data_IF_534347097043
#
_entry.id   IF_534347097043
#
_cell.length_a   1.000
_cell.length_b   1.000
_cell.length_c   1.000
_cell.angle_alpha   90.00
_cell.angle_beta   90.00
_cell.angle_gamma   90.00
#
_symmetry.space_group_name_H-M   'P 1'
#
loop_
_entity.id
_entity.type
_entity.pdbx_description
1 polymer ?
#
# COMPACT_ATOMS: atom_id res chain seq x y z
N UNK A 1 20.62 20.59 -3.82
CA UNK A 1 19.23 20.01 -3.69
C UNK A 1 19.94 18.86 -2.33
N UNK A 2 19.22 18.68 -1.32
CA UNK A 2 19.20 17.45 -0.62
C UNK A 2 18.44 16.87 0.15
N UNK A 3 18.02 15.85 0.03
CA UNK A 3 17.05 14.94 0.30
C UNK A 3 17.22 14.17 1.53
N UNK A 4 17.13 14.90 2.72
CA UNK A 4 17.52 13.98 4.13
C UNK A 4 16.69 12.94 3.81
N UNK A 5 17.43 11.71 4.51
CA UNK A 5 16.12 10.10 4.61
C UNK A 5 15.84 9.61 3.15
N UNK A 6 16.45 9.98 2.00
CA UNK A 6 15.86 9.64 0.65
C UNK A 6 17.05 8.69 0.52
N UNK A 7 16.61 7.49 0.60
CA UNK A 7 17.66 6.71 -0.01
C UNK A 7 17.69 6.51 -1.97
N UNK A 8 19.07 6.25 -2.27
CA UNK A 8 19.50 5.95 -3.72
C UNK A 8 17.91 5.54 -4.18
N UNK A 9 17.85 4.28 -4.26
CA UNK A 9 16.52 3.85 -4.90
C UNK A 9 15.56 4.40 -5.08
N UNK A 10 14.94 5.32 -3.87
CA UNK A 10 13.53 5.52 -4.24
C UNK A 10 14.07 7.67 -4.51
N UNK A 11 15.43 7.86 -4.48
CA UNK A 11 15.98 9.13 -6.05
C UNK A 11 15.77 8.68 -7.01
N UNK A 12 16.47 7.57 -7.47
CA UNK A 12 16.20 7.24 -8.72
C UNK A 12 14.77 7.06 -9.47
N UNK A 13 13.87 6.07 -8.87
CA UNK A 13 12.84 6.18 -9.05
C UNK A 13 11.85 7.75 -9.18
N UNK A 14 12.15 8.56 -8.36
CA UNK A 14 11.91 9.75 -8.93
C UNK A 14 12.33 10.83 -10.23
N UNK A 15 13.66 10.55 -9.87
CA UNK A 15 14.42 10.55 -11.24
C UNK A 15 13.42 9.64 -12.85
N UNK A 16 13.74 9.02 -12.56
CA UNK A 16 13.26 8.22 -13.24
C UNK A 16 11.67 9.13 -14.16
N UNK A 17 10.90 9.54 -13.07
CA UNK A 17 9.30 10.04 -12.71
C UNK A 17 9.62 11.22 -13.70
N UNK A 18 10.43 11.93 -13.59
CA UNK A 18 10.91 13.34 -13.33
C UNK A 18 11.09 13.39 -15.47
N UNK A 19 11.86 12.63 -15.60
CA UNK A 19 12.49 12.54 -16.88
C UNK A 19 11.66 11.54 -17.90
N UNK A 20 10.93 11.05 -17.72
CA UNK A 20 10.19 10.03 -18.85
C UNK A 20 8.73 10.00 -18.21
N UNK A 21 7.89 10.36 -17.10
CA UNK A 21 6.62 10.98 -16.43
C UNK A 21 6.25 8.96 -16.55
N UNK A 22 6.98 9.04 -15.92
CA UNK A 22 6.65 7.35 -15.86
C UNK A 22 7.48 6.75 -14.87
N UNK A 23 7.07 5.29 -14.00
CA UNK A 23 7.72 5.09 -12.70
C UNK A 23 7.45 3.67 -12.84
N UNK A 24 9.41 3.02 -13.13
CA UNK A 24 9.74 1.91 -13.05
C UNK A 24 8.97 1.03 -12.19
N UNK A 25 9.07 -0.32 -12.30
CA UNK A 25 8.10 -1.15 -11.04
C UNK A 25 8.91 -1.21 -10.31
N UNK A 26 7.92 -1.05 -8.84
CA UNK A 26 7.60 -1.01 -7.30
C UNK A 26 7.10 -1.89 -6.59
N UNK A 27 8.37 -2.58 -5.55
CA UNK A 27 7.62 -3.44 -4.83
C UNK A 27 6.93 -2.76 -3.97
N UNK A 28 5.58 -3.49 -3.70
CA UNK A 28 4.82 -3.51 -2.13
C UNK A 28 5.83 -3.20 -1.13
N UNK A 29 6.85 -3.88 -0.56
CA UNK A 29 7.79 -3.59 0.83
C UNK A 29 8.33 -2.58 0.33
N UNK A 30 8.58 -1.83 -0.74
CA UNK A 30 9.08 -0.69 -0.80
C UNK A 30 8.19 0.85 -1.48
N UNK A 31 7.55 0.44 -1.47
CA UNK A 31 6.98 1.68 -2.17
C UNK A 31 6.30 2.98 -1.14
N UNK A 32 6.78 2.93 0.17
CA UNK A 32 6.81 3.76 1.16
C UNK A 32 7.67 5.14 1.28
N UNK A 33 8.30 4.84 0.37
CA UNK A 33 9.87 5.79 0.75
C UNK A 33 9.33 6.82 -0.28
N UNK A 34 8.76 6.15 -1.75
CA UNK A 34 8.32 7.12 -2.53
C UNK A 34 7.28 7.60 -2.53
N UNK A 35 6.27 7.11 -2.04
CA UNK A 35 5.39 7.70 -1.15
C UNK A 35 5.02 9.20 -0.41
N UNK A 36 6.20 8.72 0.63
CA UNK A 36 6.45 9.82 1.84
C UNK A 36 7.05 11.11 0.98
N UNK A 37 8.13 10.60 -0.71
CA UNK A 37 8.68 11.81 -1.11
C UNK A 37 7.70 12.53 -1.95
N UNK A 38 6.91 11.74 -2.78
CA UNK A 38 6.05 12.51 -3.31
C UNK A 38 5.04 13.12 -3.24
N UNK A 39 4.16 12.64 -1.92
CA UNK A 39 3.55 13.77 -0.63
C UNK A 39 4.24 14.93 -0.19
N UNK A 40 5.97 14.69 0.01
CA UNK A 40 6.35 15.99 0.50
C UNK A 40 6.86 16.76 -0.72
N UNK A 41 6.99 16.14 -1.90
CA UNK A 41 6.98 17.48 -2.89
C UNK A 41 5.64 17.88 -3.85
N UNK A 42 4.50 17.12 -3.21
CA UNK A 42 3.40 17.35 -3.61
C UNK A 42 2.81 17.36 -5.33
N UNK A 43 3.68 15.93 -5.53
CA UNK A 43 3.72 15.12 -6.76
C UNK A 43 2.39 14.13 -6.76
N UNK A 44 1.29 14.80 -6.99
CA UNK A 44 -0.23 13.65 -6.72
C UNK A 44 -0.08 12.72 -8.08
N UNK A 45 0.59 13.11 -9.33
CA UNK A 45 0.41 12.16 -10.38
C UNK A 45 1.69 10.96 -10.39
N UNK A 46 2.70 11.36 -9.26
CA UNK A 46 3.67 10.31 -9.05
C UNK A 46 2.80 8.93 -7.73
N UNK A 47 2.50 10.13 -6.77
CA UNK A 47 0.90 9.09 -6.32
C UNK A 47 0.58 8.14 -7.09
N UNK A 48 -0.28 8.60 -7.63
CA UNK A 48 -1.25 7.76 -8.29
C UNK A 48 -0.58 6.78 -9.39
N UNK A 49 0.70 7.24 -10.28
CA UNK A 49 1.49 6.04 -10.69
C UNK A 49 2.20 5.11 -9.95
N UNK A 50 2.61 5.26 -8.68
CA UNK A 50 2.95 4.44 -7.52
C UNK A 50 2.20 3.83 -7.13
N UNK A 51 0.97 4.02 -6.80
CA UNK A 51 -0.44 3.68 -6.33
C UNK A 51 -0.87 2.28 -7.23
N UNK A 52 -1.12 2.29 -8.89
CA UNK A 52 -1.52 1.42 -9.99
C UNK A 52 -0.32 0.63 -10.00
N UNK A 53 1.00 1.17 -9.67
CA UNK A 53 1.99 -0.11 -9.90
C UNK A 53 1.92 -1.20 -8.58
N UNK A 54 2.01 -0.01 -7.41
CA UNK A 54 1.83 -1.67 -6.58
C UNK A 54 0.40 -2.21 -6.38
N UNK A 55 -0.44 -1.48 -6.89
CA UNK A 55 -1.71 -2.39 -6.86
C UNK A 55 -1.61 -3.84 -7.70
N UNK A 56 -0.68 -3.57 -9.13
CA UNK A 56 -0.42 -4.38 -9.95
C UNK A 56 0.20 -5.60 -9.08
N UNK A 57 1.34 -5.28 -9.01
CA UNK A 57 2.35 -6.26 -7.76
C UNK A 57 1.38 -6.70 -6.43
N UNK A 58 0.42 -6.28 -5.76
CA UNK A 58 -0.15 -6.90 -4.56
C UNK A 58 -1.39 -7.86 -5.65
N UNK A 59 -1.96 -7.91 -6.28
CA UNK A 59 -2.62 -8.70 -7.38
C UNK A 59 -1.57 -9.61 -7.48
N UNK A 60 -0.95 -9.75 -8.41
CA UNK A 60 -0.25 -10.69 -8.83
C UNK A 60 0.33 -11.69 -7.31
N UNK A 61 1.15 -10.96 -6.16
CA UNK A 61 1.07 -11.60 -5.41
C UNK A 61 -0.04 -12.28 -4.44
N UNK A 62 -1.15 -11.70 -4.67
CA UNK A 62 -2.32 -12.30 -4.26
C UNK A 62 -2.82 -13.60 -5.37
N UNK A 63 -2.06 -13.80 -6.26
CA UNK A 63 -2.88 -15.07 -7.10
C UNK A 63 -1.97 -16.10 -6.60
N UNK A 64 -0.35 -15.69 -6.45
CA UNK A 64 0.81 -16.63 -6.26
C UNK A 64 0.63 -17.22 -4.67
N UNK A 65 0.27 -16.22 -3.81
CA UNK A 65 0.52 -16.22 -2.02
C UNK A 65 -0.50 -15.01 -1.37
N UNK A 66 -1.74 -15.81 -1.79
CA UNK A 66 -2.64 -14.95 -0.83
C UNK A 66 -2.67 -14.77 0.79
N UNK A 67 -1.52 -15.29 1.56
CA UNK A 67 -0.96 -15.14 3.08
C UNK A 67 -0.20 -13.46 2.64
N UNK A 68 1.17 -13.31 1.79
CA UNK A 68 1.57 -12.56 1.40
C UNK A 68 0.91 -11.33 1.18
N UNK A 69 0.20 -11.23 0.20
CA UNK A 69 -0.34 -10.18 -0.14
C UNK A 69 -1.39 -9.80 1.19
N UNK A 70 -2.04 -10.16 2.03
CA UNK A 70 -2.80 -10.09 3.00
C UNK A 70 -1.46 -9.25 4.08
N UNK A 71 -0.66 -9.48 4.12
CA UNK A 71 0.30 -9.09 5.17
C UNK A 71 1.09 -7.62 4.95
N UNK A 72 0.89 -7.49 3.44
CA UNK A 72 1.44 -6.04 2.79
C UNK A 72 0.39 -5.17 2.60
N UNK A 73 -0.36 -6.12 2.66
CA UNK A 73 -2.28 -4.81 2.51
C UNK A 73 -2.11 -4.17 3.85
N UNK A 74 -1.86 -5.02 4.98
CA UNK A 74 -2.01 -4.73 6.63
C UNK A 74 -0.93 -3.26 6.86
N UNK A 75 0.27 -3.87 6.24
CA UNK A 75 1.54 -3.10 6.43
C UNK A 75 1.07 -1.59 5.79
N UNK A 76 0.67 -1.84 5.05
CA UNK A 76 0.84 -0.32 3.61
C UNK A 76 -0.57 0.45 3.89
N UNK A 77 -2.10 0.03 4.80
CA UNK A 77 -2.69 0.51 5.06
C UNK A 77 -3.15 1.45 5.54
N UNK A 78 -2.31 1.92 6.82
CA UNK A 78 -2.01 3.56 7.65
C UNK A 78 -1.25 4.05 7.29
N UNK A 79 0.12 3.74 6.51
CA UNK A 79 1.19 4.63 5.83
C UNK A 79 0.44 5.34 4.46
N UNK A 80 -0.38 4.48 4.06
CA UNK A 80 -0.83 4.90 2.42
C UNK A 80 -2.17 6.07 2.86
N UNK A 81 -3.19 5.98 3.67
CA UNK A 81 -3.35 7.28 4.09
C UNK A 81 -2.86 7.85 4.86
N UNK A 82 -1.61 8.43 5.14
CA UNK A 82 -0.77 9.25 5.84
C UNK A 82 -0.29 9.53 4.52
N UNK A 83 0.16 8.99 3.48
CA UNK A 83 0.73 9.80 2.42
C UNK A 83 0.08 9.90 0.92
N UNK A 84 -1.16 9.97 1.38
CA UNK A 84 -2.09 10.71 0.64
C UNK A 84 -2.52 9.14 -0.90
N UNK A 85 -1.96 8.17 -0.29
CA UNK A 85 -2.10 6.96 -2.04
C UNK A 85 -3.58 6.26 -1.55
N UNK A 86 -5.09 6.97 -1.21
CA UNK A 86 -6.46 6.78 -1.14
C UNK A 86 -6.78 5.50 -2.06
N UNK A 87 -6.30 5.48 -3.20
CA UNK A 87 -6.44 4.28 -3.98
C UNK A 87 -5.99 3.04 -3.71
N UNK A 88 -4.80 3.19 -3.63
CA UNK A 88 -4.04 1.62 -2.62
C UNK A 88 -4.79 1.67 -1.40
N UNK A 89 -4.76 2.68 -0.47
CA UNK A 89 -5.62 2.43 0.79
C UNK A 89 -6.77 1.50 0.58
N UNK A 90 -8.00 1.83 -0.51
CA UNK A 90 -9.32 1.31 -0.53
C UNK A 90 -8.90 0.19 -1.39
N UNK A 91 -8.01 -0.18 -2.24
CA UNK A 91 -7.74 -1.30 -2.20
C UNK A 91 -6.82 -2.51 -1.74
N UNK A 92 -6.56 -2.31 -0.81
CA UNK A 92 -5.83 -2.53 0.42
C UNK A 92 -7.08 -3.38 1.38
N UNK A 93 -7.77 -2.10 1.76
CA UNK A 93 -8.85 -2.38 2.62
C UNK A 93 -9.87 -3.45 1.84
N UNK A 94 -10.16 -3.03 0.34
CA UNK A 94 -11.59 -4.37 -0.03
C UNK A 94 -10.59 -5.47 0.05
N UNK A 95 -9.28 -5.74 -0.11
CA UNK A 95 -8.53 -7.21 -0.09
C UNK A 95 -8.75 -7.68 1.10
N UNK A 96 -8.50 -6.78 1.99
CA UNK A 96 -8.05 -7.16 3.57
C UNK A 96 -10.01 -7.95 3.96
N UNK A 97 -10.88 -6.85 3.64
CA UNK A 97 -12.41 -7.60 3.39
C UNK A 97 -12.78 -8.75 3.06
N UNK A 98 -12.21 -9.18 1.54
CA UNK A 98 -12.50 -10.62 0.57
C UNK A 98 -11.42 -11.35 1.69
N UNK A 99 -10.56 -11.12 1.89
CA UNK A 99 -9.43 -12.28 2.69
C UNK A 99 -9.73 -12.26 4.54
N UNK A 100 -10.36 -11.74 4.68
CA UNK A 100 -10.79 -11.45 6.70
C UNK A 100 -10.50 -12.98 7.24
N UNK A 101 -10.98 -13.99 7.44
CA UNK A 101 -10.78 -15.47 7.37
C UNK A 101 -9.55 -15.62 7.51
N UNK A 102 -8.77 -15.18 6.64
CA UNK A 102 -7.37 -15.81 6.47
C UNK A 102 -6.50 -14.74 7.42
N UNK A 103 -6.63 -13.24 7.42
CA UNK A 103 -6.61 -12.60 8.19
C UNK A 103 -6.39 -12.75 9.60
N UNK A 104 -7.42 -13.31 10.13
CA UNK A 104 -7.87 -13.47 11.53
C UNK A 104 -7.28 -14.93 12.14
N UNK A 105 -6.77 -15.79 10.42
CA UNK A 105 -6.05 -17.33 11.62
C UNK A 105 -4.68 -16.91 11.39
N UNK A 106 -3.96 -15.82 10.41
CA UNK A 106 -2.80 -15.58 10.15
C UNK A 106 -2.37 -14.68 11.33
N UNK A 107 -3.15 -13.47 11.57
CA UNK A 107 -1.99 -12.63 12.97
C UNK A 107 -3.77 -11.74 13.42
N UNK A 108 -4.44 -12.43 14.14
CA UNK A 108 -5.37 -11.81 14.85
C UNK A 108 -5.06 -11.03 15.87
N UNK A 109 -3.68 -10.55 16.28
CA UNK A 109 -2.75 -9.20 16.89
C UNK A 109 -2.86 -7.90 15.74
N UNK A 110 -2.37 -8.41 15.03
CA UNK A 110 -2.25 -7.42 13.40
C UNK A 110 -3.40 -6.70 13.53
N UNK A 111 -4.58 -7.37 13.10
CA UNK A 111 -5.74 -6.77 13.41
C UNK A 111 -6.11 -5.72 14.32
N UNK A 112 -5.48 -6.25 15.48
CA UNK A 112 -6.63 -5.62 16.76
C UNK A 112 -5.29 -4.02 17.12
N UNK A 113 -4.15 -4.04 16.44
CA UNK A 113 -3.66 -2.68 16.12
C UNK A 113 -3.87 -1.75 15.40
N UNK A 114 -4.45 -2.05 14.19
CA UNK A 114 -5.17 -1.64 12.86
C UNK A 114 -5.80 -0.08 13.85
N UNK A 115 -6.11 0.98 13.40
CA UNK A 115 -7.02 1.66 13.84
C UNK A 115 -8.42 1.51 14.04
N UNK A 116 -9.32 1.92 15.48
CA UNK A 116 -10.29 1.49 15.62
C UNK A 116 -11.07 1.84 14.47
N UNK A 117 -11.77 2.53 13.58
CA UNK A 117 -12.23 2.75 12.37
C UNK A 117 -12.01 1.76 11.45
N UNK A 118 -10.89 1.00 11.13
CA UNK A 118 -10.20 0.43 9.93
C UNK A 118 -11.28 -0.97 10.41
N UNK A 119 -10.86 -1.53 11.71
CA UNK A 119 -11.32 -2.49 12.64
C UNK A 119 -12.73 -2.73 12.47
N UNK A 120 -13.60 -1.43 12.86
CA UNK A 120 -14.85 -1.48 12.17
C UNK A 120 -15.39 -1.93 10.83
N UNK A 121 -14.79 -1.12 10.06
CA UNK A 121 -14.96 -1.26 8.99
C UNK A 121 -14.26 -2.57 8.29
N UNK A 122 -13.32 -3.35 8.27
CA UNK A 122 -13.33 -4.50 8.53
C UNK A 122 -14.51 -5.51 9.18
N UNK A 123 -14.58 -4.81 10.25
CA UNK A 123 -15.82 -6.29 10.53
C UNK A 123 -17.72 -6.35 9.99
N UNK A 124 -17.64 -4.70 9.78
CA UNK A 124 -18.67 -4.82 8.98
C UNK A 124 -19.04 -5.47 7.63
N UNK A 125 -17.67 -5.45 6.83
CA UNK A 125 -17.59 -5.38 5.37
C UNK A 125 -16.91 -6.81 5.29
N UNK A 126 -17.14 -7.55 6.45
CA UNK A 126 -16.38 -8.75 6.27
C UNK A 126 -16.92 -10.15 4.89
N UNK A 127 -16.05 -10.63 4.60
CA UNK A 127 -16.85 -11.81 3.09
C UNK A 127 -16.31 -13.25 3.85
N UNK A 128 -17.04 -14.15 3.88
CA UNK A 128 -18.25 -14.26 3.39
C UNK A 128 -19.05 -13.62 4.88
N UNK A 129 -20.64 -13.16 4.41
CA UNK A 129 -21.30 -12.25 5.53
C UNK A 129 -21.79 -13.91 6.37
N UNK A 130 -21.71 -13.08 7.74
CA UNK A 130 -22.51 -14.00 8.54
C UNK A 130 -23.70 -13.45 8.62
#
# INVERSE_FOLDING_TARGET
IVFPGVREYTFHKLLCYLYTDEVPAISSARCLNLLELANRLCLPRLVNLVESRVIEDLERLSQNDGNEAVENCLRLLEPCKLHNADQLAEWCMNHLCVNYNKLCKMSPRSVRLLHPENQEYLNEHRWPPV
#
